data_IF_279305576659
#
_entry.id   IF_279305576659
#
_cell.length_a   1.000
_cell.length_b   1.000
_cell.length_c   1.000
_cell.angle_alpha   90.00
_cell.angle_beta   90.00
_cell.angle_gamma   90.00
#
_symmetry.space_group_name_H-M   'P 1'
#
loop_
_entity.id
_entity.type
_entity.pdbx_description
1 polymer ?
#
# COMPACT_ATOMS: atom_id res chain seq x y z
N UNK A 1 3.22 -11.04 -31.28
CA UNK A 1 2.81 -9.64 -31.01
C UNK A 1 2.04 -10.26 -29.93
N UNK A 2 2.18 -9.87 -28.28
CA UNK A 2 1.00 -10.51 -27.34
C UNK A 2 0.39 -9.40 -27.16
N UNK A 3 -0.95 -9.12 -27.11
CA UNK A 3 -1.70 -7.85 -26.47
C UNK A 3 -1.39 -7.71 -25.02
N UNK A 4 -0.58 -6.32 -24.92
CA UNK A 4 -0.61 -6.13 -23.41
C UNK A 4 -1.94 -5.40 -23.20
N UNK A 5 -2.70 -6.01 -22.02
CA UNK A 5 -4.17 -5.42 -21.59
C UNK A 5 -3.71 -4.14 -20.30
N UNK A 6 -3.13 -3.41 -21.71
CA UNK A 6 -2.93 -1.85 -21.23
C UNK A 6 -4.50 -0.86 -20.74
N UNK A 7 -5.55 -1.33 -21.43
CA UNK A 7 -6.47 -0.81 -21.48
C UNK A 7 -7.54 -0.96 -19.97
N UNK A 8 -7.11 0.10 -19.26
CA UNK A 8 -8.23 0.33 -17.82
C UNK A 8 -9.53 0.05 -18.53
N UNK A 9 -10.03 -0.12 -19.54
CA UNK A 9 -12.05 -0.35 -19.80
C UNK A 9 -12.16 -1.42 -19.02
N UNK A 10 -11.08 -2.76 -18.60
CA UNK A 10 -11.12 -4.01 -18.17
C UNK A 10 -12.12 -3.75 -16.26
N UNK A 11 -12.05 -2.47 -16.00
CA UNK A 11 -12.22 -2.09 -14.24
C UNK A 11 -13.26 -1.03 -14.43
N UNK A 12 -13.70 -0.25 -15.72
CA UNK A 12 -14.25 0.54 -15.62
C UNK A 12 -13.63 1.98 -15.48
N UNK A 13 -12.68 2.07 -15.42
CA UNK A 13 -12.07 3.00 -14.40
C UNK A 13 -10.65 4.11 -15.99
N UNK A 14 -11.25 5.28 -16.18
CA UNK A 14 -10.43 6.01 -17.33
C UNK A 14 -8.93 6.30 -16.72
N UNK A 15 -8.02 5.66 -16.99
CA UNK A 15 -6.78 5.59 -16.44
C UNK A 15 -6.08 6.98 -17.15
N UNK A 16 -7.20 7.39 -18.33
CA UNK A 16 -6.45 8.98 -18.63
C UNK A 16 -6.70 10.16 -18.06
N UNK A 17 -8.12 10.14 -17.50
CA UNK A 17 -8.82 11.14 -16.97
C UNK A 17 -8.15 11.19 -15.24
N UNK A 18 -8.02 9.90 -15.28
CA UNK A 18 -7.19 10.18 -13.32
C UNK A 18 -6.20 10.62 -13.57
N UNK A 19 -5.35 10.57 -14.55
CA UNK A 19 -3.45 10.86 -14.70
C UNK A 19 -3.96 12.51 -14.47
N UNK A 20 -4.97 12.91 -15.14
CA UNK A 20 -5.18 14.56 -15.79
C UNK A 20 -5.54 14.77 -14.52
N UNK A 21 -6.64 14.62 -13.48
CA UNK A 21 -6.74 14.94 -12.14
C UNK A 21 -5.84 14.61 -11.22
N UNK A 22 -4.61 13.23 -11.30
CA UNK A 22 -3.73 13.83 -10.13
C UNK A 22 -2.75 14.77 -10.34
N UNK A 23 -2.39 15.63 -11.68
CA UNK A 23 -1.96 16.58 -11.65
C UNK A 23 -2.19 17.71 -11.56
N UNK A 24 -3.69 17.80 -11.06
CA UNK A 24 -4.39 19.18 -11.46
C UNK A 24 -4.54 20.18 -10.18
N UNK A 25 -5.35 20.42 -9.29
CA UNK A 25 -5.25 21.11 -8.05
C UNK A 25 -5.88 20.01 -6.96
N UNK A 26 -6.03 20.36 -5.61
CA UNK A 26 -6.03 19.67 -4.80
C UNK A 26 -7.62 19.09 -4.82
N UNK A 27 -8.78 20.19 -5.30
CA UNK A 27 -9.93 19.35 -5.58
C UNK A 27 -9.84 18.66 -7.07
N UNK A 28 -9.06 18.22 -8.05
CA UNK A 28 -9.28 17.66 -8.95
C UNK A 28 -8.27 16.08 -8.56
N UNK A 29 -7.35 16.15 -7.60
CA UNK A 29 -6.64 15.51 -6.61
C UNK A 29 -7.00 14.50 -5.96
N UNK A 30 -8.37 15.45 -4.89
CA UNK A 30 -9.10 14.59 -4.16
C UNK A 30 -9.98 13.81 -5.06
N UNK A 31 -10.68 13.92 -6.52
CA UNK A 31 -11.60 13.54 -7.11
C UNK A 31 -10.63 12.00 -7.44
N UNK A 32 -9.52 12.30 -7.65
CA UNK A 32 -8.97 11.16 -8.96
C UNK A 32 -8.67 10.27 -7.55
N UNK A 33 -8.49 10.38 -6.14
CA UNK A 33 -8.73 9.30 -5.41
C UNK A 33 -9.57 8.63 -5.25
N UNK A 34 -10.95 9.44 -5.30
CA UNK A 34 -12.36 9.43 -5.22
C UNK A 34 -12.43 7.65 -6.27
N UNK A 35 -12.24 8.04 -7.82
CA UNK A 35 -12.12 7.47 -8.86
C UNK A 35 -11.43 6.31 -8.59
N UNK A 36 -10.01 6.13 -8.16
CA UNK A 36 -9.05 5.45 -7.82
C UNK A 36 -9.61 4.13 -6.56
N UNK A 37 -10.42 4.77 -5.16
CA UNK A 37 -10.77 3.79 -4.59
C UNK A 37 -12.04 3.31 -4.75
N UNK A 38 -13.38 3.76 -5.21
CA UNK A 38 -14.21 3.22 -6.14
C UNK A 38 -13.81 2.23 -6.92
N UNK A 39 -12.81 2.20 -8.26
CA UNK A 39 -12.53 1.27 -9.07
C UNK A 39 -11.88 0.08 -8.34
N UNK A 40 -10.90 0.70 -8.24
CA UNK A 40 -9.36 0.10 -7.74
C UNK A 40 -9.23 -0.56 -6.64
N UNK A 41 -9.82 -0.68 -5.82
CA UNK A 41 -9.72 -1.12 -4.27
C UNK A 41 -9.92 -2.71 -4.00
N UNK A 42 -10.57 -3.56 -5.34
CA UNK A 42 -10.37 -4.59 -5.35
C UNK A 42 -9.39 -5.45 -5.76
N UNK A 43 -8.79 -4.80 -6.98
CA UNK A 43 -7.50 -5.01 -7.58
C UNK A 43 -6.30 -4.54 -6.57
N UNK A 44 -6.14 -3.71 -5.92
CA UNK A 44 -5.45 -3.58 -4.87
C UNK A 44 -5.08 -4.19 -4.18
N UNK A 45 -6.45 -4.46 -3.45
CA UNK A 45 -6.51 -5.08 -2.36
C UNK A 45 -5.87 -6.99 -2.98
N UNK A 46 -6.40 -7.63 -4.27
CA UNK A 46 -5.79 -8.72 -4.96
C UNK A 46 -4.29 -8.66 -4.57
N UNK A 47 -3.72 -7.76 -5.17
CA UNK A 47 -2.13 -7.21 -5.22
C UNK A 47 -1.90 -7.46 -4.23
N UNK A 48 -2.06 -6.60 -2.88
CA UNK A 48 -1.67 -6.91 -1.73
C UNK A 48 -1.69 -8.01 -1.13
N UNK A 49 -2.80 -9.09 -1.47
CA UNK A 49 -3.04 -10.12 -0.26
C UNK A 49 -2.18 -11.23 -1.68
N UNK A 50 -1.44 -11.30 -3.22
CA UNK A 50 -0.79 -11.76 -3.29
C UNK A 50 0.66 -11.82 -2.65
N UNK A 51 1.26 -10.45 -2.70
CA UNK A 51 2.22 -9.98 -1.83
C UNK A 51 2.14 -10.06 -0.38
N UNK A 52 1.62 -10.37 0.32
CA UNK A 52 1.76 -10.49 1.81
C UNK A 52 0.11 -11.24 2.03
N UNK A 53 0.30 -12.41 1.80
CA UNK A 53 -1.18 -13.85 2.55
C UNK A 53 -1.43 -13.61 3.59
N UNK A 54 -0.53 -13.65 4.36
CA UNK A 54 -0.46 -13.47 5.94
C UNK A 54 -1.06 -12.19 6.88
N UNK A 55 -1.30 -11.33 5.93
CA UNK A 55 -2.31 -10.03 6.26
C UNK A 55 -3.75 -10.27 6.84
N UNK A 56 -3.74 -10.18 8.15
CA UNK A 56 -5.16 -10.11 8.52
C UNK A 56 -6.34 -9.36 7.79
N UNK A 57 -7.54 -9.49 7.93
CA UNK A 57 -8.74 -8.53 6.85
C UNK A 57 -8.45 -6.88 7.35
N UNK A 58 -8.29 -6.29 8.54
CA UNK A 58 -7.93 -5.26 9.46
C UNK A 58 -6.83 -4.81 8.54
N UNK A 59 -6.01 -5.36 8.71
CA UNK A 59 -4.14 -5.04 7.83
C UNK A 59 -4.62 -4.89 6.61
N UNK A 60 -5.51 -5.54 5.75
CA UNK A 60 -5.44 -5.67 4.59
C UNK A 60 -6.09 -4.27 4.20
N UNK A 61 -7.63 -3.85 4.97
CA UNK A 61 -7.79 -2.47 4.79
C UNK A 61 -7.48 -1.72 4.92
N UNK A 62 -5.78 -1.20 5.47
CA UNK A 62 -5.29 -0.26 6.52
C UNK A 62 -3.95 -0.11 5.38
N UNK A 63 -3.92 -1.30 4.61
CA UNK A 63 -2.77 -1.08 3.67
C UNK A 63 -3.17 -0.90 2.05
N UNK A 64 -4.54 -1.27 2.17
CA UNK A 64 -5.30 -0.14 0.65
C UNK A 64 -5.47 1.05 1.06
N UNK A 65 -5.44 1.45 2.36
CA UNK A 65 -5.83 2.85 2.82
C UNK A 65 -4.55 3.76 2.77
N UNK A 66 -3.31 3.17 2.74
CA UNK A 66 -1.74 3.26 2.97
C UNK A 66 -1.56 3.64 1.17
N UNK A 67 -1.75 2.90 0.52
CA UNK A 67 -1.86 2.91 -0.81
C UNK A 67 -2.11 4.24 -1.71
N UNK A 68 -3.77 4.58 -0.65
CA UNK A 68 -4.63 5.74 -1.56
C UNK A 68 -3.99 6.94 -0.92
N UNK A 69 -3.26 6.89 0.44
CA UNK A 69 -2.44 7.90 1.19
C UNK A 69 -1.04 8.64 0.02
N UNK A 70 -0.59 7.31 -0.38
CA UNK A 70 0.58 7.37 -1.06
C UNK A 70 0.54 7.88 -2.20
N UNK A 71 -0.66 7.45 -2.97
CA UNK A 71 -1.02 7.62 -4.57
C UNK A 71 -1.04 9.62 -4.58
N UNK A 72 -1.92 9.90 -3.60
CA UNK A 72 -2.03 11.46 -2.96
C UNK A 72 -0.99 12.35 -2.70
N UNK A 73 -0.15 11.20 -1.95
CA UNK A 73 1.33 12.18 -1.45
C UNK A 73 2.39 12.76 -2.43
N UNK A 74 2.24 11.41 -3.40
CA UNK A 74 2.60 11.47 -4.53
C UNK A 74 2.14 12.55 -5.46
N UNK A 75 0.76 12.78 -5.89
CA UNK A 75 0.35 13.79 -6.88
C UNK A 75 0.88 15.20 -5.73
N UNK A 76 0.60 15.61 -4.43
CA UNK A 76 0.90 16.55 -4.13
C UNK A 76 2.12 16.98 -3.81
N UNK A 77 3.04 16.06 -3.56
CA UNK A 77 4.46 16.66 -3.82
C UNK A 77 5.22 16.43 -5.67
N UNK A 78 4.38 16.67 -6.41
CA UNK A 78 4.75 16.36 -7.88
C UNK A 78 5.84 15.41 -8.33
N UNK A 79 5.42 14.28 -7.54
CA UNK A 79 6.26 13.04 -7.65
C UNK A 79 5.97 12.07 -8.77
N UNK A 80 4.33 12.33 -9.05
CA UNK A 80 3.85 11.75 -9.96
C UNK A 80 4.30 12.24 -11.51
N UNK A 81 4.11 10.76 -12.12
CA UNK A 81 5.11 11.21 -14.04
C UNK A 81 3.72 10.44 -14.43
N UNK A 82 2.96 11.27 -15.15
CA UNK A 82 1.79 11.23 -15.87
C UNK A 82 1.71 10.59 -17.29
N UNK A 83 2.92 10.59 -17.88
CA UNK A 83 3.45 10.35 -18.89
C UNK A 83 4.00 8.90 -18.80
N UNK A 84 3.99 8.11 -17.49
CA UNK A 84 3.95 6.15 -17.42
C UNK A 84 2.76 6.01 -17.18
N UNK A 85 2.40 4.79 -17.16
CA UNK A 85 1.08 4.03 -17.51
C UNK A 85 0.76 3.73 -15.77
N UNK A 86 -0.53 4.63 -15.42
CA UNK A 86 -1.29 4.66 -14.06
C UNK A 86 -1.49 3.28 -13.49
N UNK A 87 -1.88 2.40 -13.94
CA UNK A 87 -2.30 1.21 -13.44
C UNK A 87 -0.85 0.40 -12.91
N UNK A 88 0.20 0.40 -13.44
CA UNK A 88 1.35 -0.24 -12.87
C UNK A 88 2.39 0.77 -12.21
N UNK A 89 1.85 1.84 -12.00
CA UNK A 89 2.34 2.85 -10.51
C UNK A 89 1.17 2.22 -9.53
N UNK A 90 0.42 2.52 -10.02
CA UNK A 90 -1.13 2.01 -8.21
C UNK A 90 -0.34 0.84 -8.20
N UNK A 91 -0.34 -0.02 -9.15
CA UNK A 91 0.52 -1.66 -8.32
C UNK A 91 1.67 -2.02 -7.45
N UNK A 92 2.77 -0.88 -8.32
CA UNK A 92 4.13 -0.68 -7.87
C UNK A 92 3.94 -0.20 -6.52
N UNK A 93 3.03 0.67 -6.06
CA UNK A 93 2.62 1.35 -4.56
C UNK A 93 1.82 0.04 -3.96
N UNK A 94 0.79 -0.46 -4.65
CA UNK A 94 0.42 -1.68 -3.70
C UNK A 94 1.35 -2.47 -3.01
N UNK A 95 2.49 -3.21 -3.63
CA UNK A 95 3.03 -4.21 -3.63
C UNK A 95 4.42 -3.67 -2.49
N UNK A 96 4.95 -2.48 -2.79
CA UNK A 96 5.98 -1.88 -2.47
C UNK A 96 4.85 -1.82 -0.60
N UNK A 97 3.79 -1.20 -0.74
CA UNK A 97 3.26 -1.20 1.06
C UNK A 97 3.06 -2.89 1.95
N UNK A 98 2.73 -3.77 1.01
CA UNK A 98 2.32 -4.89 1.65
C UNK A 98 3.70 -5.32 1.90
N UNK A 99 5.20 -5.02 1.30
CA UNK A 99 5.99 -5.51 1.60
C UNK A 99 6.91 -4.52 2.72
N UNK A 100 6.53 -3.56 3.15
CA UNK A 100 6.92 -2.74 4.58
C UNK A 100 6.04 -2.97 5.56
N UNK A 101 5.10 -3.85 5.25
CA UNK A 101 4.34 -3.93 6.21
C UNK A 101 4.78 -5.29 6.87
N UNK A 102 5.26 -6.46 6.00
CA UNK A 102 5.42 -7.79 6.31
C UNK A 102 6.78 -7.07 6.97
N UNK A 103 7.89 -6.54 6.52
CA UNK A 103 9.27 -5.84 7.30
C UNK A 103 9.01 -5.95 8.58
N UNK A 104 7.35 -4.69 8.84
CA UNK A 104 7.26 -4.47 10.22
C UNK A 104 6.65 -5.61 11.03
N UNK A 105 5.94 -6.07 10.27
CA UNK A 105 5.56 -7.05 11.11
C UNK A 105 6.19 -8.17 11.39
N UNK A 106 7.45 -8.52 10.92
CA UNK A 106 9.00 -9.34 11.31
C UNK A 106 9.98 -8.97 12.42
N UNK A 107 9.85 -7.92 12.08
CA UNK A 107 10.66 -6.43 13.04
C UNK A 107 10.14 -6.79 14.26
N UNK A 108 8.70 -6.39 14.51
CA UNK A 108 7.77 -6.24 15.75
C UNK A 108 7.94 -7.68 16.49
N UNK A 109 8.15 -8.81 15.66
CA UNK A 109 7.78 -10.19 16.38
C UNK A 109 9.60 -10.79 16.69
N UNK A 110 10.22 -10.23 16.50
CA UNK A 110 11.66 -9.96 16.47
C UNK A 110 12.42 -9.12 17.93
N UNK A 111 11.70 -7.84 17.92
CA UNK A 111 11.43 -7.18 19.25
C UNK A 111 10.67 -7.95 20.25
N UNK A 112 9.70 -8.18 19.92
CA UNK A 112 8.91 -8.92 21.21
C UNK A 112 9.71 -9.86 21.35
N UNK A 113 10.42 -11.47 20.42
CA UNK A 113 10.78 -12.22 21.60
C UNK A 113 12.82 -11.81 22.17
N UNK A 114 13.27 -10.85 21.28
CA UNK A 114 14.42 -10.06 22.33
C UNK A 114 13.51 -9.59 23.63
N UNK A 115 12.71 -8.57 24.07
CA UNK A 115 12.21 -8.36 25.10
C UNK A 115 11.55 -9.34 26.10
N UNK A 116 11.22 -10.78 25.64
CA UNK A 116 10.38 -11.35 26.05
C UNK A 116 11.66 -12.56 26.99
N UNK A 117 12.89 -12.81 26.38
CA UNK A 117 14.21 -13.27 26.55
C UNK A 117 14.62 -12.16 27.75
N UNK A 118 15.01 -10.84 27.99
CA UNK A 118 15.56 -10.17 28.24
C UNK A 118 14.73 -10.09 29.90
N UNK A 119 13.24 -10.18 29.62
CA UNK A 119 11.88 -10.56 30.58
C UNK A 119 12.70 -11.58 31.34
N UNK A 120 12.78 -13.10 30.71
CA UNK A 120 13.15 -14.01 31.52
C UNK A 120 14.26 -13.79 32.37
N UNK A 121 15.62 -13.38 31.43
CA UNK A 121 16.90 -13.14 31.72
C UNK A 121 16.58 -12.62 33.64
N UNK A 122 15.65 -11.47 33.46
CA UNK A 122 15.72 -10.06 34.51
C UNK A 122 15.17 -10.96 35.55
N UNK A 123 14.08 -11.76 35.47
CA UNK A 123 13.34 -13.05 36.41
C UNK A 123 13.93 -14.14 37.00
N UNK A 124 14.70 -14.64 36.45
CA UNK A 124 16.14 -15.51 36.60
C UNK A 124 17.28 -15.21 37.49
N UNK A 125 16.91 -13.38 37.42
CA UNK A 125 18.26 -12.80 38.46
C UNK A 125 17.35 -12.64 39.63
N UNK A 126 17.32 -13.78 40.65
CA UNK A 126 16.86 -13.49 41.96
C UNK A 126 18.20 -12.58 42.64
N UNK A 127 17.11 -10.95 43.10
CA UNK A 127 17.67 -9.92 43.81
C UNK A 127 18.10 -10.72 45.39
N UNK A 128 18.72 -11.18 45.09
CA UNK A 128 19.41 -11.94 47.04
C UNK A 128 19.81 -10.66 47.80
N UNK A 129 19.00 -10.95 48.58
CA UNK A 129 19.23 -10.55 50.26
C UNK A 129 20.07 -9.44 50.49
#
# INVERSE_FOLDING_TARGET
MKDNPETGEAAGLDAEEVSILLIGDKEEQDEAIRLIDRHLRRPIAGVIRQAAPSLRAEELRDACQDVIVAVLEAAREKRYDPDRPLLPFIFTVARRKAIDRIRKKSRKIGNTQVLDAIAETLADTKVGE
#
